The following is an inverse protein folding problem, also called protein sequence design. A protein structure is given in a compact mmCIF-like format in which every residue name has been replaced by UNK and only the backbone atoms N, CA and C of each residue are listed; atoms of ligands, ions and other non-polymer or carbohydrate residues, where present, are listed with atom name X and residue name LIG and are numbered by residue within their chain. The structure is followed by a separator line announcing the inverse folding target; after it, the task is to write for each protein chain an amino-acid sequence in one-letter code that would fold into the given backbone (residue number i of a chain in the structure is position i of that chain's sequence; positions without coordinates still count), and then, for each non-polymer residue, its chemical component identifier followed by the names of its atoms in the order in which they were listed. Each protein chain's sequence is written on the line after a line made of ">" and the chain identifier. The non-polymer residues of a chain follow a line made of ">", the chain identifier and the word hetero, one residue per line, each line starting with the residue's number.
data_IF_817479826816
#
_entry.id   IF_817479826816
#
_cell.length_a   1.000
_cell.length_b   1.000
_cell.length_c   1.000
_cell.angle_alpha   90.00
_cell.angle_beta   90.00
_cell.angle_gamma   90.00
#
_symmetry.space_group_name_H-M   'P 1'
#
loop_
_entity.id
_entity.type
_entity.pdbx_description
1 polymer ?
#
# COMPACT_ATOMS: atom_id res chain seq x y z
N UNK A 1 -8.62 -22.42 -3.66
CA UNK A 1 -7.52 -21.12 -2.74
C UNK A 1 -7.31 -22.10 -1.70
N UNK A 2 -8.12 -22.88 -0.73
CA UNK A 2 -7.96 -23.99 -0.07
C UNK A 2 -6.88 -25.00 -0.30
N UNK A 3 -7.26 -25.44 -1.90
CA UNK A 3 -6.15 -26.74 -2.08
C UNK A 3 -5.19 -26.09 -2.47
N UNK A 4 -4.50 -24.91 -2.27
CA UNK A 4 -3.46 -24.06 -2.83
C UNK A 4 -2.82 -23.52 -1.76
N UNK A 5 -3.56 -23.26 -0.86
CA UNK A 5 -2.48 -23.04 1.04
C UNK A 5 -2.23 -24.39 1.52
N UNK A 6 -3.47 -25.60 1.55
CA UNK A 6 -2.95 -27.04 1.97
C UNK A 6 -1.99 -27.46 1.05
N UNK A 7 -1.49 -27.55 -0.37
CA UNK A 7 -0.36 -28.04 -1.26
C UNK A 7 0.78 -27.21 -1.08
N UNK A 8 0.60 -25.58 -0.31
CA UNK A 8 1.80 -24.95 0.52
C UNK A 8 1.80 -25.79 1.92
N UNK A 9 1.33 -26.28 2.63
CA UNK A 9 1.59 -27.42 3.68
C UNK A 9 0.73 -25.82 4.89
N UNK A 10 -0.37 -25.13 4.30
CA UNK A 10 -1.12 -24.73 6.06
C UNK A 10 -2.32 -25.49 6.27
N UNK A 11 -2.10 -25.23 7.25
CA UNK A 11 -3.66 -26.27 8.03
C UNK A 11 -4.85 -26.32 7.26
N UNK A 12 -5.57 -27.44 7.30
CA UNK A 12 -6.85 -27.76 6.09
C UNK A 12 -7.42 -26.61 6.98
N UNK A 13 -7.78 -26.51 7.70
CA UNK A 13 -9.23 -25.34 8.59
C UNK A 13 -8.91 -23.78 8.40
N UNK A 14 -7.82 -23.53 8.62
CA UNK A 14 -7.77 -22.28 7.92
C UNK A 14 -7.42 -22.02 6.81
N UNK A 15 -6.85 -23.03 6.16
CA UNK A 15 -7.25 -22.76 4.50
C UNK A 15 -8.71 -23.15 3.61
N UNK A 16 -9.41 -24.01 4.37
CA UNK A 16 -10.93 -23.46 4.30
C UNK A 16 -11.74 -22.25 4.80
N UNK A 17 -11.43 -21.80 5.77
CA UNK A 17 -11.91 -20.66 6.17
C UNK A 17 -11.24 -19.16 5.13
N UNK A 18 -10.01 -19.13 5.13
CA UNK A 18 -9.79 -18.37 4.57
C UNK A 18 -10.07 -18.48 2.32
N UNK A 19 -10.34 -19.73 2.01
CA UNK A 19 -10.71 -20.24 0.99
C UNK A 19 -12.52 -19.40 0.42
N UNK A 20 -13.04 -19.81 1.85
CA UNK A 20 -14.79 -19.16 2.34
C UNK A 20 -14.61 -17.63 1.60
N UNK A 21 -13.26 -17.05 2.92
CA UNK A 21 -13.29 -15.63 3.12
C UNK A 21 -13.19 -14.52 1.29
N UNK A 22 -12.60 -15.65 0.72
CA UNK A 22 -11.60 -15.30 -0.59
C UNK A 22 -12.68 -15.26 -1.76
N UNK A 23 -13.93 -16.63 -1.59
CA UNK A 23 -14.68 -16.20 -2.37
C UNK A 23 -15.80 -15.17 -2.01
N UNK A 24 -16.29 -15.22 -0.65
CA UNK A 24 -16.91 -13.82 -0.34
C UNK A 24 -16.21 -12.77 -0.86
N UNK A 25 -15.08 -12.63 -1.20
CA UNK A 25 -14.52 -11.30 -1.66
C UNK A 25 -15.20 -11.28 -3.15
N UNK A 26 -15.05 -11.69 -4.00
CA UNK A 26 -14.88 -11.91 -4.88
C UNK A 26 -15.93 -11.28 -6.11
N UNK A 27 -17.03 -10.61 -5.18
CA UNK A 27 -18.38 -9.90 -5.92
C UNK A 27 -18.00 -8.15 -5.49
N UNK A 28 -16.91 -8.28 -4.33
CA UNK A 28 -16.34 -6.65 -4.69
C UNK A 28 -15.46 -6.40 -5.40
N UNK A 29 -14.49 -7.04 -6.30
CA UNK A 29 -14.47 -7.39 -7.16
C UNK A 29 -14.74 -6.25 -8.88
N UNK A 30 -15.97 -6.41 -8.93
CA UNK A 30 -16.69 -5.88 -9.70
C UNK A 30 -16.62 -4.12 -9.81
N UNK A 31 -17.29 -3.20 -8.37
CA UNK A 31 -17.57 -2.50 -7.76
C UNK A 31 -15.91 -1.74 -7.74
N UNK A 32 -15.08 -2.32 -7.61
CA UNK A 32 -13.47 -2.38 -7.32
C UNK A 32 -13.29 -1.58 -8.96
N UNK A 33 -13.13 -2.13 -10.23
CA UNK A 33 -12.79 -2.48 -11.21
C UNK A 33 -13.67 -0.80 -12.13
N UNK A 34 -14.67 -0.95 -11.99
CA UNK A 34 -15.77 0.37 -12.05
C UNK A 34 -15.09 1.74 -11.39
N UNK A 35 -15.05 1.30 -9.78
CA UNK A 35 -14.21 2.39 -8.86
C UNK A 35 -13.06 3.08 -9.29
N UNK A 36 -11.91 2.12 -9.70
CA UNK A 36 -10.93 2.34 -10.17
C UNK A 36 -10.50 3.21 -11.63
N UNK A 37 -11.32 3.05 -12.26
CA UNK A 37 -12.00 3.62 -13.45
C UNK A 37 -12.57 4.96 -13.46
N UNK A 38 -13.83 5.03 -12.35
CA UNK A 38 -14.61 6.57 -11.94
C UNK A 38 -13.54 7.57 -11.11
N UNK A 39 -12.62 7.22 -10.16
CA UNK A 39 -11.41 7.96 -9.49
C UNK A 39 -10.68 8.79 -10.62
N UNK A 40 -10.21 8.03 -11.42
CA UNK A 40 -8.74 8.57 -12.48
C UNK A 40 -9.88 9.82 -12.93
N UNK A 41 -11.23 9.03 -13.69
CA UNK A 41 -11.84 10.20 -14.68
C UNK A 41 -12.13 11.03 -13.75
N UNK A 42 -12.21 11.59 -12.67
CA UNK A 42 -12.91 12.91 -11.89
C UNK A 42 -11.27 13.33 -11.25
N UNK A 43 -10.06 12.86 -10.58
CA UNK A 43 -9.04 13.46 -10.71
C UNK A 43 -8.27 14.32 -11.74
N UNK A 44 -8.56 13.62 -13.20
CA UNK A 44 -7.91 14.43 -14.20
C UNK A 44 -8.84 15.37 -14.61
N UNK A 45 -10.13 15.64 -14.03
CA UNK A 45 -10.79 17.13 -14.09
C UNK A 45 -10.90 17.67 -12.74
N UNK A 46 -10.02 17.24 -11.76
CA UNK A 46 -10.00 18.53 -10.71
C UNK A 46 -10.82 18.01 -9.71
N UNK A 47 -12.11 17.17 -9.77
CA UNK A 47 -13.02 17.32 -9.01
C UNK A 47 -13.38 16.04 -8.22
N UNK A 48 -12.55 16.77 -6.91
CA UNK A 48 -11.77 16.03 -5.59
C UNK A 48 -13.09 16.11 -4.63
N UNK A 49 -13.73 16.82 -4.19
CA UNK A 49 -14.67 17.40 -3.71
C UNK A 49 -15.71 16.16 -3.54
N UNK A 50 -16.38 15.60 -4.72
CA UNK A 50 -17.37 14.97 -5.02
C UNK A 50 -17.24 13.72 -4.53
N UNK A 51 -15.56 13.37 -5.00
CA UNK A 51 -15.16 11.65 -4.36
C UNK A 51 -14.83 12.06 -3.05
N UNK A 52 -14.34 13.02 -2.20
CA UNK A 52 -14.17 13.12 -0.74
C UNK A 52 -15.86 12.72 0.06
N UNK A 53 -16.70 13.39 -0.49
CA UNK A 53 -18.39 13.16 -0.46
C UNK A 53 -18.88 11.75 -0.15
N UNK A 54 -18.26 11.36 -1.35
CA UNK A 54 -18.85 9.81 -1.66
C UNK A 54 -18.26 9.01 -0.50
N UNK A 55 -16.60 8.99 -0.35
CA UNK A 55 -16.22 8.48 0.68
C UNK A 55 -16.97 8.20 1.84
N UNK A 56 -16.76 9.48 2.30
CA UNK A 56 -17.48 10.09 3.66
C UNK A 56 -19.10 9.33 3.78
N UNK A 57 -19.50 9.50 2.49
CA UNK A 57 -21.00 8.79 2.85
C UNK A 57 -20.74 6.84 3.09
N UNK A 58 -19.58 6.50 1.81
CA UNK A 58 -19.90 5.00 1.59
C UNK A 58 -18.85 4.69 3.54
N UNK A 59 -17.90 5.13 3.78
CA UNK A 59 -17.94 4.96 5.16
C UNK A 59 -18.47 4.92 6.45
N UNK A 60 -19.73 6.37 6.04
CA UNK A 60 -20.64 6.27 7.16
C UNK A 60 -21.53 4.85 7.24
N UNK A 61 -22.17 4.50 6.08
CA UNK A 61 -22.83 3.56 5.84
C UNK A 61 -21.56 1.78 6.06
N UNK A 62 -20.64 1.93 5.83
CA UNK A 62 -19.68 0.99 6.02
C UNK A 62 -19.61 0.24 7.45
N UNK A 63 -19.45 0.97 8.32
CA UNK A 63 -19.31 1.23 9.92
C UNK A 63 -20.63 0.14 10.19
N UNK A 64 -21.95 0.50 10.68
CA UNK A 64 -22.84 0.09 10.85
C UNK A 64 -23.48 -1.64 10.30
N UNK A 65 -22.98 -1.39 8.44
CA UNK A 65 -23.02 -2.71 7.80
C UNK A 65 -21.98 -3.31 8.32
N UNK A 66 -20.63 -3.31 8.82
CA UNK A 66 -19.84 -4.47 8.87
C UNK A 66 -20.39 -4.98 10.38
N UNK A 67 -21.09 -3.83 11.37
CA UNK A 67 -21.24 -4.15 12.62
C UNK A 67 -22.46 -5.22 12.68
N UNK A 68 -23.30 -5.41 11.45
CA UNK A 68 -24.61 -5.64 11.35
C UNK A 68 -23.98 -6.85 10.82
N UNK A 69 -23.68 -7.10 9.41
CA UNK A 69 -23.29 -8.49 9.09
C UNK A 69 -22.10 -9.16 10.06
N UNK A 70 -21.12 -8.61 10.19
CA UNK A 70 -20.38 -9.58 11.34
C UNK A 70 -21.00 -10.07 11.97
N UNK A 71 -21.84 -9.41 13.00
CA UNK A 71 -22.32 -9.55 15.09
C UNK A 71 -23.53 -10.22 14.69
N UNK A 72 -24.44 -9.73 13.76
CA UNK A 72 -25.98 -9.94 14.09
C UNK A 72 -26.96 -10.80 13.12
N UNK A 73 -26.11 -10.74 11.50
CA UNK A 73 -26.49 -11.40 11.17
C UNK A 73 -26.31 -13.03 11.20
N UNK A 74 -24.84 -13.76 11.33
CA UNK A 74 -24.78 -14.77 12.20
C UNK A 74 -23.48 -15.02 10.95
N UNK A 75 -23.22 -14.10 10.27
CA UNK A 75 -22.05 -14.49 9.10
C UNK A 75 -20.82 -14.35 9.30
N UNK A 76 -20.33 -13.73 10.64
CA UNK A 76 -19.41 -13.82 10.82
C UNK A 76 -18.32 -13.37 9.71
N UNK A 77 -17.15 -14.01 9.76
CA UNK A 77 -16.23 -13.14 8.65
C UNK A 77 -16.82 -13.18 7.03
N UNK A 78 -17.96 -14.02 6.65
CA UNK A 78 -18.26 -13.89 5.20
C UNK A 78 -18.85 -12.42 5.58
N UNK A 79 -19.73 -12.02 6.39
CA UNK A 79 -20.22 -11.01 6.36
C UNK A 79 -19.11 -9.43 6.55
N UNK A 80 -18.22 -9.94 6.78
CA UNK A 80 -16.83 -9.13 6.64
C UNK A 80 -16.66 -8.61 5.15
N UNK A 81 -16.46 -10.01 4.11
CA UNK A 81 -16.47 -10.11 3.09
C UNK A 81 -17.33 -9.09 2.00
N UNK A 82 -18.29 -10.01 2.80
CA UNK A 82 -19.93 -9.05 1.92
C UNK A 82 -20.38 -7.46 2.05
N UNK A 83 -19.75 -7.24 3.50
CA UNK A 83 -19.97 -5.29 3.78
C UNK A 83 -18.62 -4.83 2.92
N UNK A 84 -17.77 -5.09 2.59
CA UNK A 84 -16.88 -4.43 1.79
C UNK A 84 -17.28 -4.61 0.00
N UNK A 85 -17.81 -5.80 -0.08
CA UNK A 85 -18.63 -5.58 -1.79
C UNK A 85 -19.46 -4.44 -1.44
N UNK A 86 -20.57 -4.58 -0.84
CA UNK A 86 -21.34 -3.73 -0.92
C UNK A 86 -21.39 -2.28 -0.14
N UNK A 87 -19.92 -2.14 0.22
CA UNK A 87 -19.76 -0.14 0.26
C UNK A 87 -19.37 -0.03 -0.62
N UNK A 88 -18.19 -0.67 -1.73
CA UNK A 88 -17.73 -0.50 -2.88
C UNK A 88 -19.38 -0.31 -3.82
N UNK A 89 -19.99 -0.65 -3.97
CA UNK A 89 -21.35 -0.96 -4.95
C UNK A 89 -22.03 0.61 -4.06
N UNK A 90 -21.72 1.49 -3.05
CA UNK A 90 -22.70 2.77 -2.65
C UNK A 90 -21.58 3.41 -3.16
N UNK A 91 -20.37 3.07 -3.13
CA UNK A 91 -19.70 4.38 -3.77
C UNK A 91 -19.65 4.17 -5.16
N UNK A 92 -19.30 3.28 -6.13
CA UNK A 92 -19.70 3.45 -7.13
C UNK A 92 -21.19 3.66 -7.73
N UNK A 93 -22.09 3.58 -7.02
CA UNK A 93 -23.33 4.08 -7.33
C UNK A 93 -23.92 5.49 -7.08
N UNK A 94 -23.25 6.37 -5.72
CA UNK A 94 -23.13 7.47 -5.10
C UNK A 94 -21.88 8.68 -6.35
N UNK A 95 -20.67 7.53 -6.60
CA UNK A 95 -20.33 8.34 -7.82
C UNK A 95 -20.60 8.42 -9.40
N UNK A 96 -21.46 7.21 -9.57
CA UNK A 96 -22.27 6.94 -10.94
C UNK A 96 -23.35 8.46 -10.74
N UNK A 97 -24.02 8.46 -9.76
CA UNK A 97 -25.55 9.67 -9.69
C UNK A 97 -24.35 10.90 -9.93
N UNK A 98 -23.35 11.40 -8.97
CA UNK A 98 -22.61 12.52 -9.47
C UNK A 98 -22.18 12.48 -10.89
N UNK A 99 -21.49 11.96 -11.81
CA UNK A 99 -21.22 11.60 -13.25
C UNK A 99 -22.45 12.03 -14.29
N UNK A 100 -23.57 11.25 -13.55
CA UNK A 100 -24.54 11.06 -14.36
C UNK A 100 -25.49 12.74 -14.56
N UNK A 101 -25.38 13.40 -13.12
CA UNK A 101 -26.55 14.56 -13.27
C UNK A 101 -25.48 16.12 -13.26
N UNK A 102 -24.04 15.79 -12.72
CA UNK A 102 -23.11 16.76 -12.33
C UNK A 102 -23.27 17.73 -13.69
N UNK A 103 -23.13 19.63 -14.16
CA UNK A 103 -22.94 19.86 -15.18
C UNK A 103 -21.46 19.95 -15.27
N UNK A 104 -20.32 19.72 -14.65
CA UNK A 104 -19.30 19.83 -14.35
C UNK A 104 -18.87 18.63 -15.07
N UNK A 105 -19.43 17.86 -15.24
CA UNK A 105 -18.63 16.10 -15.78
C UNK A 105 -19.53 16.55 -17.44
N UNK A 106 -20.37 17.05 -17.99
CA UNK A 106 -21.37 17.63 -18.99
C UNK A 106 -20.45 17.19 -20.44
N UNK A 107 -19.37 17.83 -20.51
CA UNK A 107 -18.46 17.81 -21.92
C UNK A 107 -17.78 16.26 -21.50
N UNK A 108 -17.17 15.82 -20.78
CA UNK A 108 -16.59 14.81 -20.49
C UNK A 108 -17.58 13.41 -20.64
N UNK A 109 -18.44 13.03 -20.56
CA UNK A 109 -19.32 12.66 -19.76
C UNK A 109 -19.44 11.04 -20.79
N UNK A 110 -18.59 9.81 -20.59
CA UNK A 110 -19.19 8.94 -21.97
C UNK A 110 -20.09 8.96 -22.35
N UNK A 111 -19.81 8.80 -23.84
CA UNK A 111 -20.94 8.34 -25.13
C UNK A 111 -20.33 7.10 -25.37
N UNK A 112 -21.59 6.06 -25.01
CA UNK A 112 -21.05 4.80 -25.77
C UNK A 112 -20.46 4.77 -27.46
N UNK A 113 -19.56 4.86 -27.40
CA UNK A 113 -18.81 4.15 -28.59
C UNK A 113 -17.81 2.85 -29.10
N UNK A 114 -18.11 2.53 -30.49
CA UNK A 114 -17.32 1.07 -30.60
C UNK A 114 -15.68 1.45 -30.90
N UNK A 115 -15.26 2.68 -30.57
CA UNK A 115 -14.00 3.61 -30.98
C UNK A 115 -12.92 3.34 -29.99
N UNK A 116 -14.14 3.00 -28.52
CA UNK A 116 -13.19 2.30 -27.14
C UNK A 116 -12.46 1.34 -27.73
N UNK A 117 -12.71 0.14 -28.41
CA UNK A 117 -11.98 -0.98 -28.91
C UNK A 117 -10.58 -0.62 -29.31
N UNK A 118 -10.43 0.48 -30.01
CA UNK A 118 -9.25 1.44 -30.48
C UNK A 118 -8.62 1.42 -29.63
N UNK A 119 -8.64 2.28 -28.56
CA UNK A 119 -8.13 2.63 -26.93
C UNK A 119 -7.65 1.43 -26.41
N UNK A 120 -8.01 0.05 -26.36
CA UNK A 120 -7.44 -0.93 -25.48
C UNK A 120 -6.64 -1.66 -25.30
N UNK A 121 -5.80 -1.18 -26.71
CA UNK A 121 -3.98 -1.36 -26.51
C UNK A 121 -3.48 -0.76 -26.07
N UNK A 122 -3.86 1.00 -26.11
CA UNK A 122 -3.41 1.75 -25.56
C UNK A 122 -3.42 1.50 -24.00
N UNK A 123 -4.27 1.35 -23.59
CA UNK A 123 -4.80 1.26 -22.04
C UNK A 123 -3.82 0.14 -21.62
N UNK A 124 -3.60 -1.16 -21.92
CA UNK A 124 -2.97 -2.32 -21.63
C UNK A 124 -1.18 -1.80 -21.33
N UNK A 125 -1.10 -0.89 -22.75
CA UNK A 125 0.54 -0.09 -22.56
C UNK A 125 0.54 0.50 -21.25
N UNK A 126 -0.33 0.79 -20.61
CA UNK A 126 -0.03 1.47 -19.12
C UNK A 126 0.03 1.13 -18.32
N UNK A 127 -1.33 0.30 -18.35
CA UNK A 127 -1.63 -0.22 -17.39
C UNK A 127 -1.16 -1.30 -16.66
N UNK A 128 -0.35 -2.36 -17.81
CA UNK A 128 0.06 -3.63 -17.24
C UNK A 128 1.16 -3.19 -16.93
N UNK A 129 2.03 -1.87 -16.89
CA UNK A 129 3.59 -1.30 -16.13
C UNK A 129 2.65 -1.19 -14.70
N UNK A 130 2.00 -0.31 -14.96
CA UNK A 130 1.75 0.39 -13.42
C UNK A 130 1.31 -0.83 -12.61
N UNK A 131 0.37 -1.58 -13.30
CA UNK A 131 -0.24 -3.09 -12.02
C UNK A 131 1.55 -3.66 -11.59
N UNK A 132 2.24 -3.82 -12.80
CA UNK A 132 3.39 -4.50 -12.19
C UNK A 132 4.22 -3.60 -11.10
N UNK A 133 4.12 -2.33 -11.18
CA UNK A 133 4.84 -1.43 -9.82
C UNK A 133 4.10 -1.80 -8.92
N UNK A 134 2.74 -1.91 -8.67
CA UNK A 134 2.27 -2.06 -7.47
C UNK A 134 2.17 -3.56 -6.84
N UNK A 135 1.85 -4.04 -7.73
CA UNK A 135 2.12 -5.88 -7.19
C UNK A 135 4.04 -6.43 -6.95
N UNK A 136 4.96 -5.54 -7.52
CA UNK A 136 5.73 -6.43 -7.31
C UNK A 136 6.36 -5.20 -5.69
N UNK A 137 5.62 -4.28 -5.13
CA UNK A 137 5.69 -3.74 -4.33
C UNK A 137 4.81 -4.54 -3.31
N UNK A 138 4.13 -4.64 -3.21
CA UNK A 138 3.03 -5.67 -2.14
C UNK A 138 3.56 -6.78 -2.20
N UNK A 139 4.05 -7.88 -3.28
CA UNK A 139 4.59 -8.81 -3.08
C UNK A 139 5.86 -9.19 -2.02
N UNK A 140 6.35 -7.80 -2.40
CA UNK A 140 7.68 -7.91 -1.25
C UNK A 140 7.48 -7.70 0.03
N UNK A 141 6.36 -7.12 0.51
CA UNK A 141 5.72 -6.80 1.74
C UNK A 141 5.78 -8.58 2.47
N UNK A 142 4.82 -8.89 1.52
CA UNK A 142 3.59 -10.68 1.54
C UNK A 142 5.70 -11.11 2.06
N UNK A 143 6.07 -11.67 1.25
CA UNK A 143 7.62 -11.83 1.35
C UNK A 143 8.23 -11.60 2.70
N UNK A 144 8.46 -10.29 3.09
CA UNK A 144 9.33 -10.05 3.96
C UNK A 144 8.48 -10.29 5.30
N UNK A 145 6.89 -10.53 5.39
CA UNK A 145 6.29 -10.90 6.46
C UNK A 145 6.18 -12.41 6.74
N UNK A 146 6.37 -13.30 5.42
CA UNK A 146 6.92 -15.01 5.32
C UNK A 146 8.04 -14.78 6.33
N UNK A 147 9.18 -13.98 5.80
CA UNK A 147 10.78 -14.33 5.99
C UNK A 147 10.97 -13.87 7.04
N UNK A 148 9.98 -12.97 8.08
CA UNK A 148 10.50 -12.55 9.60
C UNK A 148 9.58 -14.18 10.74
N UNK A 149 9.07 -15.01 9.80
CA UNK A 149 7.90 -16.11 10.41
C UNK A 149 9.55 -17.31 10.80
N UNK A 150 10.38 -16.93 9.38
CA UNK A 150 11.54 -17.84 9.47
C UNK A 150 12.63 -17.66 10.87
N UNK A 151 12.64 -17.06 10.92
CA UNK A 151 13.62 -15.93 11.92
C UNK A 151 13.93 -16.76 13.76
N UNK A 152 14.59 -16.45 14.58
CA UNK A 152 14.78 -17.69 15.19
C UNK A 152 13.72 -17.05 16.37
N UNK A 153 12.95 -16.09 16.89
CA UNK A 153 11.67 -15.63 17.67
C UNK A 153 10.57 -15.42 17.00
N UNK A 154 9.63 -15.91 15.59
CA UNK A 154 8.67 -15.58 14.96
C UNK A 154 7.94 -14.83 15.49
N UNK A 155 7.71 -14.92 17.02
CA UNK A 155 6.28 -14.42 17.26
C UNK A 155 6.35 -12.98 17.23
N UNK A 156 7.78 -12.59 18.42
CA UNK A 156 8.86 -11.68 18.73
C UNK A 156 8.90 -10.69 17.41
N UNK A 157 9.26 -11.57 16.07
CA UNK A 157 9.73 -10.38 15.05
C UNK A 157 8.74 -10.32 13.76
N UNK A 158 7.63 -11.17 14.28
CA UNK A 158 6.64 -10.87 13.39
C UNK A 158 5.91 -9.81 13.51
N UNK A 159 5.48 -9.72 15.05
CA UNK A 159 4.84 -8.63 15.80
C UNK A 159 5.39 -7.01 15.38
N UNK A 160 6.85 -7.58 15.72
CA UNK A 160 7.15 -6.13 15.42
C UNK A 160 7.19 -5.38 13.89
N UNK A 161 7.63 -6.63 13.15
CA UNK A 161 7.61 -6.43 11.76
C UNK A 161 6.06 -5.75 11.11
N UNK A 162 4.95 -6.41 11.78
CA UNK A 162 3.90 -6.23 11.85
C UNK A 162 3.33 -4.94 12.16
N UNK A 163 3.89 -4.29 13.75
CA UNK A 163 3.86 -2.90 14.04
C UNK A 163 4.42 -1.74 12.75
N UNK A 164 5.45 -2.01 12.09
CA UNK A 164 6.31 -1.58 11.54
C UNK A 164 5.83 -1.42 10.21
N UNK A 165 5.31 -2.04 9.57
CA UNK A 165 4.36 -2.14 7.91
C UNK A 165 2.81 -1.86 8.38
N UNK A 166 2.37 -1.84 9.43
CA UNK A 166 1.08 -0.74 10.24
C UNK A 166 1.31 0.34 9.93
N UNK A 167 2.54 1.05 10.77
CA UNK A 167 2.48 2.67 10.72
C UNK A 167 3.18 2.64 9.59
N UNK A 168 3.94 1.99 8.35
CA UNK A 168 4.21 2.41 7.30
C UNK A 168 3.26 2.48 6.13
N UNK A 169 2.08 1.48 6.24
CA UNK A 169 0.47 1.81 5.84
C UNK A 169 0.45 2.81 6.02
N UNK A 170 -0.39 3.55 7.12
CA UNK A 170 -0.59 4.67 7.63
C UNK A 170 0.19 5.80 7.02
N UNK A 171 1.13 5.94 6.93
CA UNK A 171 1.99 7.29 6.27
C UNK A 171 1.93 7.05 4.78
N UNK A 172 2.23 5.65 3.95
CA UNK A 172 1.94 5.48 3.04
C UNK A 172 0.64 6.20 1.94
N UNK A 173 -0.54 6.17 2.89
CA UNK A 173 -2.17 6.60 2.17
C UNK A 173 -1.89 8.49 1.78
N UNK A 174 -1.00 8.57 2.66
CA UNK A 174 -0.48 10.41 2.30
C UNK A 174 -0.25 10.55 1.08
N UNK A 175 0.98 9.77 0.55
CA UNK A 175 1.81 9.82 0.21
C UNK A 175 1.27 9.74 -1.32
N UNK A 176 0.58 8.43 -1.09
CA UNK A 176 -0.07 7.92 -2.49
C UNK A 176 -0.96 8.57 -2.90
N UNK A 177 -1.72 9.88 -1.89
CA UNK A 177 -2.66 10.82 -2.40
C UNK A 177 -1.98 11.87 -3.05
N UNK A 178 -0.87 12.47 -2.44
CA UNK A 178 0.28 13.07 -3.03
C UNK A 178 0.62 12.33 -4.43
N UNK A 179 0.84 11.58 -4.26
CA UNK A 179 1.81 11.04 -5.91
C UNK A 179 0.17 10.87 -6.62
N UNK A 180 -0.89 10.61 -6.18
CA UNK A 180 -1.89 10.97 -7.15
C UNK A 180 -2.32 12.17 -7.52
N UNK A 181 -2.25 13.09 -6.74
CA UNK A 181 -2.19 15.03 -7.24
C UNK A 181 -1.07 15.43 -8.06
N UNK A 182 -0.10 14.73 -7.94
CA UNK A 182 1.45 15.25 -9.32
C UNK A 182 1.01 14.41 -10.28
N UNK A 183 0.38 13.17 -10.35
CA UNK A 183 0.54 12.21 -11.36
C UNK A 183 -0.64 13.06 -12.39
N UNK A 184 -1.84 12.73 -11.62
CA UNK A 184 -2.50 14.17 -12.50
C UNK A 184 -2.54 15.67 -12.86
N UNK A 185 -1.09 16.22 -12.37
CA UNK A 185 -1.03 17.81 -12.60
C UNK A 185 0.10 17.51 -13.69
N UNK A 186 1.27 16.83 -13.65
CA UNK A 186 2.01 16.38 -14.42
C UNK A 186 1.59 15.90 -15.70
N UNK A 187 0.44 15.16 -15.78
CA UNK A 187 -0.27 14.54 -17.00
C UNK A 187 -0.78 15.73 -17.68
N UNK A 188 -1.60 16.73 -17.03
CA UNK A 188 -2.24 17.71 -17.13
C UNK A 188 -1.84 18.72 -18.38
N UNK A 189 -0.45 19.06 -17.56
CA UNK A 189 0.62 20.02 -17.95
C UNK A 189 1.29 20.02 -19.23
N UNK A 190 1.80 18.71 -19.14
CA UNK A 190 2.32 18.06 -20.42
C UNK A 190 1.25 17.83 -21.63
N UNK A 191 -0.08 17.68 -21.17
CA UNK A 191 -0.90 16.87 -22.00
C UNK A 191 -1.13 18.62 -22.82
N UNK A 192 -1.22 19.86 -22.09
CA UNK A 192 -0.96 20.78 -22.41
C UNK A 192 -0.24 21.39 -22.82
N UNK A 193 1.23 20.58 -23.23
CA UNK A 193 2.47 21.53 -24.42
C UNK A 193 3.08 21.98 -23.21
N UNK A 194 2.55 21.86 -21.60
CA UNK A 194 3.54 23.32 -20.80
C UNK A 194 4.41 22.33 -19.80
N UNK A 195 5.12 22.42 -20.30
CA UNK A 195 6.66 21.86 -19.53
C UNK A 195 7.46 22.11 -18.45
N UNK A 196 6.89 24.21 -18.80
CA UNK A 196 7.48 24.68 -17.58
C UNK A 196 6.01 24.45 -16.64
N UNK A 197 5.08 24.27 -16.37
CA UNK A 197 4.36 24.11 -15.27
C UNK A 197 4.43 22.87 -14.66
N UNK A 198 4.78 21.48 -15.90
CA UNK A 198 4.84 20.64 -15.29
C UNK A 198 6.21 20.09 -14.44
N UNK A 199 7.10 20.52 -14.71
CA UNK A 199 8.54 21.24 -14.13
C UNK A 199 8.12 22.01 -12.27
N UNK A 200 7.13 23.13 -12.63
CA UNK A 200 6.96 23.21 -11.09
C UNK A 200 6.07 23.12 -10.26
N UNK A 201 5.25 22.18 -10.80
CA UNK A 201 4.14 20.63 -10.55
C UNK A 201 5.24 20.19 -9.16
N UNK A 202 6.16 19.15 -10.26
CA UNK A 202 7.55 18.44 -9.79
C UNK A 202 8.25 19.21 -8.19
N UNK A 203 8.46 20.11 -8.86
CA UNK A 203 9.36 20.88 -7.59
C UNK A 203 8.42 21.24 -6.19
N UNK A 204 7.34 21.22 -6.59
CA UNK A 204 6.21 21.87 -5.36
C UNK A 204 6.18 20.38 -4.73
N UNK A 205 6.03 19.05 -5.16
CA UNK A 205 5.94 18.42 -4.99
C UNK A 205 6.78 17.47 -4.17
N UNK A 206 8.20 17.65 -4.64
CA UNK A 206 9.31 17.14 -3.64
C UNK A 206 9.60 18.49 -3.12
N UNK A 207 9.45 19.33 -2.45
CA UNK A 207 9.64 20.40 -1.33
C UNK A 207 8.81 19.59 -0.22
N UNK A 208 7.13 19.60 -0.34
CA UNK A 208 5.89 19.15 0.15
C UNK A 208 6.71 18.02 0.31
N UNK A 209 7.00 16.95 0.10
CA UNK A 209 7.25 15.35 -0.08
C UNK A 209 8.93 15.10 1.01
N UNK A 210 9.72 16.28 1.24
CA UNK A 210 10.64 16.30 1.89
C UNK A 210 10.26 17.00 3.20
N UNK A 211 9.36 17.58 3.33
CA UNK A 211 8.87 18.53 4.47
C UNK A 211 7.96 17.76 5.22
N UNK A 212 7.11 16.13 4.55
CA UNK A 212 6.02 15.84 4.87
C UNK A 212 7.18 14.56 5.64
N UNK A 213 7.93 14.21 4.86
CA UNK A 213 8.48 13.06 5.42
C UNK A 213 9.13 13.45 6.74
N UNK A 214 9.69 14.47 7.07
CA UNK A 214 10.94 15.22 7.80
C UNK A 214 9.77 15.29 9.12
N UNK A 215 8.61 15.86 8.81
CA UNK A 215 7.70 16.05 9.35
C UNK A 215 7.21 14.87 10.57
N UNK A 216 6.71 13.70 9.58
CA UNK A 216 6.61 12.40 10.38
C UNK A 216 7.75 11.48 10.82
N UNK A 217 8.75 11.79 10.24
CA UNK A 217 9.84 11.07 11.22
C UNK A 217 10.11 11.60 12.24
N UNK A 218 10.20 13.08 12.43
CA UNK A 218 10.41 14.13 13.70
C UNK A 218 9.32 13.36 15.13
N UNK A 219 7.94 13.36 14.54
CA UNK A 219 6.66 13.26 15.14
C UNK A 219 6.89 11.61 15.70
N UNK A 220 7.38 10.35 14.97
CA UNK A 220 7.69 9.15 15.46
C UNK A 220 8.98 8.69 16.06
N UNK A 221 10.25 9.61 15.86
CA UNK A 221 11.28 9.66 16.83
C UNK A 221 10.98 10.56 18.17
N UNK A 222 10.37 10.54 18.20
CA UNK A 222 9.81 12.04 19.57
C UNK A 222 9.05 11.10 20.13
N UNK A 223 8.27 10.51 19.71
CA UNK A 223 7.06 9.14 20.47
C UNK A 223 7.42 7.81 20.10
N UNK A 224 8.92 7.68 20.00
CA UNK A 224 9.39 5.98 19.83
C UNK A 224 9.46 5.55 21.32
N UNK A 225 9.28 6.15 22.54
CA UNK A 225 9.24 5.13 23.44
C UNK A 225 7.65 4.93 24.08
N UNK A 226 7.07 5.51 23.21
CA UNK A 226 5.54 5.69 23.59
C UNK A 226 4.55 4.80 22.68
N UNK A 227 5.38 4.95 21.35
CA UNK A 227 4.71 4.39 20.32
C UNK A 227 3.87 2.82 20.21
N UNK A 228 5.16 1.57 21.07
CA UNK A 228 4.81 0.36 21.51
C UNK A 228 3.62 0.08 22.21
N UNK A 229 3.66 1.12 22.69
CA UNK A 229 2.35 1.07 23.81
C UNK A 229 1.08 0.53 23.06
N UNK A 230 0.59 1.28 21.93
CA UNK A 230 -0.51 1.35 21.24
C UNK A 230 -0.55 0.49 20.72
N UNK A 231 0.14 -0.29 20.49
CA UNK A 231 0.28 -2.04 19.82
C UNK A 231 0.13 -3.24 20.84
N UNK A 232 1.33 -3.43 21.71
CA UNK A 232 1.77 -4.56 22.53
C UNK A 232 1.52 -3.89 23.67
N UNK A 233 1.49 -5.02 24.79
CA UNK A 233 1.48 -5.12 26.47
C UNK A 233 2.33 -5.69 26.57
N UNK A 234 3.53 -6.30 25.69
CA UNK A 234 4.63 -6.78 26.32
C UNK A 234 5.71 -6.35 25.86
N UNK A 235 6.56 -6.16 26.74
CA UNK A 235 7.78 -5.40 27.08
C UNK A 235 8.45 -5.36 26.28
N UNK A 236 9.11 -6.71 26.02
CA UNK A 236 10.32 -7.05 25.00
C UNK A 236 9.99 -6.47 23.86
N UNK A 237 8.59 -6.51 23.03
CA UNK A 237 7.92 -5.98 22.10
C UNK A 237 7.94 -4.40 22.17
N UNK A 238 7.32 -3.94 23.20
CA UNK A 238 7.79 -2.27 22.90
C UNK A 238 9.12 -1.56 23.37
N UNK A 239 10.16 -2.32 23.81
CA UNK A 239 11.17 -2.00 23.67
C UNK A 239 12.17 -2.27 22.26
N UNK A 240 11.79 -3.88 21.70
CA UNK A 240 11.98 -3.48 20.34
C UNK A 240 11.83 -2.23 19.07
N UNK A 241 10.67 -2.29 18.89
CA UNK A 241 9.99 -1.16 18.45
C UNK A 241 10.43 0.02 19.12
N UNK A 242 10.88 0.30 19.91
CA UNK A 242 11.37 2.00 20.61
C UNK A 242 13.14 1.79 19.72
N UNK A 243 13.61 0.68 19.95
CA UNK A 243 14.83 0.38 19.14
C UNK A 243 14.97 0.22 17.75
N UNK A 244 13.96 -0.18 17.03
CA UNK A 244 13.71 0.13 15.67
C UNK A 244 13.56 1.80 14.99
N UNK A 245 12.07 2.50 15.80
CA UNK A 245 12.22 3.25 15.28
C UNK A 245 12.81 4.14 14.65
N UNK A 246 14.20 4.77 14.91
CA UNK A 246 15.38 5.71 14.18
C UNK A 246 14.91 4.92 12.72
N UNK A 247 15.21 3.53 12.17
CA UNK A 247 15.42 2.98 10.93
C UNK A 247 13.94 3.03 10.46
N UNK A 248 13.09 2.80 11.07
CA UNK A 248 11.71 3.19 10.38
C UNK A 248 11.62 4.35 9.93
N UNK A 249 11.82 5.80 10.79
CA UNK A 249 12.19 7.36 10.38
C UNK A 249 12.78 7.35 8.83
N UNK A 250 14.07 6.37 8.91
CA UNK A 250 14.96 6.59 7.51
C UNK A 250 14.49 6.15 5.94
N UNK A 251 13.34 4.68 6.69
CA UNK A 251 12.60 3.92 5.95
C UNK A 251 11.66 5.38 5.05
N UNK A 252 10.73 5.72 6.07
CA UNK A 252 9.88 6.97 5.62
C UNK A 252 9.97 7.79 4.63
N UNK A 253 11.55 8.26 4.87
CA UNK A 253 11.78 9.69 4.11
C UNK A 253 12.39 8.93 2.73
N UNK A 254 12.42 7.77 2.71
CA UNK A 254 12.91 6.74 1.85
C UNK A 254 11.82 6.69 0.66
N UNK A 255 10.71 5.96 1.23
CA UNK A 255 9.49 5.63 0.91
C UNK A 255 8.75 7.02 0.44
N UNK A 256 8.42 8.20 0.92
CA UNK A 256 8.48 9.36 0.19
C UNK A 256 9.21 9.95 -0.51
N UNK A 257 10.57 9.49 -1.04
CA UNK A 257 10.62 9.86 -2.04
C UNK A 257 10.16 9.31 -3.45
N UNK A 258 10.13 7.75 -2.97
CA UNK A 258 9.65 6.78 -4.28
C UNK A 258 8.28 6.69 -4.58
N UNK A 259 7.12 6.86 -3.52
CA UNK A 259 6.01 7.04 -4.17
C UNK A 259 5.39 8.46 -4.84
N UNK A 260 6.44 9.59 -4.74
CA UNK A 260 6.32 10.78 -5.10
C UNK A 260 7.07 10.36 -6.75
N UNK A 261 7.89 9.87 -6.83
CA UNK A 261 8.58 9.41 -8.08
C UNK A 261 7.91 9.08 -8.81
N UNK A 262 7.10 7.87 -7.93
CA UNK A 262 6.54 6.85 -9.15
C UNK A 262 4.80 7.68 -9.34
N UNK A 263 4.58 8.66 -8.69
CA UNK A 263 3.57 9.53 -9.30
C UNK A 263 4.15 10.01 -10.29
N UNK A 264 5.23 10.83 -10.33
CA UNK A 264 5.45 11.44 -11.66
C UNK A 264 5.23 10.26 -13.05
N UNK A 265 6.61 9.44 -12.52
CA UNK A 265 6.50 8.93 -13.51
C UNK A 265 4.90 7.83 -14.12
N UNK A 266 3.86 7.93 -13.58
CA UNK A 266 2.92 7.92 -13.39
C UNK A 266 2.23 8.77 -14.72
N UNK A 267 2.24 10.31 -14.37
CA UNK A 267 2.01 11.48 -15.08
C UNK A 267 2.44 11.74 -16.16
N UNK A 268 3.77 11.11 -16.79
CA UNK A 268 4.71 11.62 -17.14
C UNK A 268 4.50 10.54 -18.37
N UNK A 269 4.10 9.44 -18.59
CA UNK A 269 3.53 8.21 -19.36
C UNK A 269 4.99 6.87 -19.01
N UNK A 270 5.53 7.11 -17.84
CA UNK A 270 7.29 6.61 -17.50
C UNK A 270 7.14 5.10 -16.69
N UNK A 271 5.82 4.59 -16.39
CA UNK A 271 5.25 3.36 -15.17
C UNK A 271 6.64 2.46 -15.72
N UNK A 272 6.43 2.04 -17.14
CA UNK A 272 7.85 0.92 -17.35
C UNK A 272 9.09 0.72 -16.77
N UNK A 273 9.31 2.62 -16.63
CA UNK A 273 10.99 2.11 -16.21
C UNK A 273 11.10 2.12 -14.77
N UNK A 274 9.56 2.25 -13.59
CA UNK A 274 9.79 2.73 -12.48
C UNK A 274 8.89 0.65 -12.19
N UNK A 275 9.02 0.18 -13.12
CA UNK A 275 8.08 -1.15 -13.15
C UNK A 275 9.87 -2.09 -13.01
N UNK A 276 10.49 -1.61 -13.84
CA UNK A 276 11.79 -2.51 -14.07
C UNK A 276 12.68 -2.36 -12.54
N UNK A 277 12.96 -0.72 -12.40
CA UNK A 277 13.29 -0.15 -11.17
C UNK A 277 12.62 -0.83 -10.02
N UNK A 278 11.08 -0.68 -9.52
CA UNK A 278 10.56 -1.95 -8.42
C UNK A 278 11.47 -3.28 -8.79
N UNK A 279 11.32 -3.97 -9.40
CA UNK A 279 11.32 -5.40 -9.90
C UNK A 279 13.57 -5.17 -9.03
N UNK A 280 14.20 -4.56 -9.62
CA UNK A 280 15.82 -4.50 -9.76
C UNK A 280 15.95 -4.11 -8.09
N UNK A 281 14.87 -2.99 -7.64
CA UNK A 281 15.01 -2.22 -6.34
C UNK A 281 14.85 -3.81 -5.13
N UNK A 282 13.71 -4.21 -5.41
CA UNK A 282 12.81 -5.25 -4.36
C UNK A 282 13.54 -6.28 -4.64
N UNK A 283 13.54 -6.61 -5.39
CA UNK A 283 14.01 -8.39 -5.76
C UNK A 283 15.16 -8.99 -6.08
N UNK A 284 16.31 -8.20 -6.52
CA UNK A 284 17.36 -8.32 -6.92
C UNK A 284 18.23 -7.77 -6.03
N UNK A 285 18.37 -6.77 -5.32
CA UNK A 285 18.61 -6.48 -4.45
C UNK A 285 18.17 -6.14 -2.93
N UNK A 286 17.42 -5.94 -2.70
CA UNK A 286 16.64 -5.82 -0.86
C UNK A 286 16.62 -7.18 -0.42
N UNK A 287 15.50 -7.82 -1.13
CA UNK A 287 14.92 -9.20 -0.58
C UNK A 287 16.19 -9.92 -0.60
N UNK A 288 17.23 -10.02 -1.53
CA UNK A 288 18.68 -10.82 -0.90
C UNK A 288 19.56 -10.35 0.03
N UNK A 289 19.72 -8.96 -0.09
CA UNK A 289 20.29 -8.62 0.95
C UNK A 289 19.61 -8.52 2.61
N UNK A 290 18.37 -8.40 2.85
CA UNK A 290 17.12 -8.81 3.99
C UNK A 290 17.75 -10.12 4.61
N UNK A 291 17.62 -11.26 3.43
CA UNK A 291 18.21 -12.49 3.92
C UNK A 291 19.62 -12.86 4.24
N UNK A 292 20.08 -12.28 3.56
CA UNK A 292 22.29 -12.37 3.95
C UNK A 292 22.14 -11.65 5.51
N UNK A 293 21.15 -10.39 5.32
CA UNK A 293 21.92 -10.13 7.05
C UNK A 293 21.11 -10.29 8.06
N UNK A 294 19.63 -10.92 7.44
CA UNK A 294 18.83 -11.84 8.95
C UNK A 294 19.22 -12.75 9.13
N UNK A 295 19.54 -14.10 8.65
CA UNK A 295 20.01 -15.41 8.45
C UNK A 295 21.64 -15.35 8.93
N UNK A 296 22.63 -14.58 7.53
CA UNK A 296 23.62 -14.95 7.80
C UNK A 296 24.76 -13.87 8.53
N UNK A 297 24.41 -12.64 9.07
CA UNK A 297 25.00 -12.29 10.20
C UNK A 297 24.93 -12.93 11.58
N UNK A 298 23.47 -13.36 12.01
CA UNK A 298 23.70 -14.42 13.26
C UNK A 298 24.53 -16.10 12.96
N UNK A 299 24.53 -16.37 11.94
CA UNK A 299 24.99 -17.61 12.14
C UNK A 299 26.97 -17.83 12.53
N UNK A 300 27.43 -16.79 11.52
CA UNK A 300 29.09 -16.17 12.30
C UNK A 300 28.36 -15.92 13.55
N UNK A 301 27.79 -15.49 14.37
CA UNK A 301 27.87 -14.74 15.87
C UNK A 301 27.69 -16.25 16.69
N UNK A 302 26.90 -17.11 16.21
CA UNK A 302 26.44 -18.33 17.02
C UNK A 302 28.12 -19.39 16.98
N UNK A 303 29.09 -19.19 15.89
CA UNK A 303 30.82 -19.46 16.47
C UNK A 303 31.60 -19.19 17.27
N UNK A 304 31.50 -17.71 17.92
CA UNK A 304 31.86 -16.77 18.44
C UNK A 304 31.51 -16.16 19.61
N UNK A 305 30.68 -16.84 19.84
CA UNK A 305 30.02 -15.96 21.31
C UNK A 305 29.29 -17.30 22.28
N UNK A 306 30.17 -17.94 23.25
CA UNK A 306 29.20 -18.23 24.33
C UNK A 306 29.67 -17.79 25.76
N UNK A 307 29.51 -15.97 25.26
CA UNK A 307 29.53 -15.12 26.43
C UNK A 307 28.98 -13.88 26.03
N UNK A 308 28.00 -13.43 26.92
CA UNK A 308 26.67 -12.05 26.94
C UNK A 308 26.03 -12.24 25.82
N UNK A 309 24.42 -12.44 26.48
CA UNK A 309 22.94 -12.99 26.00
C UNK A 309 22.53 -11.04 25.74
N UNK A 310 22.95 -10.22 26.14
CA UNK A 310 22.18 -8.65 26.43
C UNK A 310 22.57 -7.99 25.49
N UNK A 311 22.85 -8.31 23.98
CA UNK A 311 22.46 -7.06 23.01
C UNK A 311 22.50 -7.34 21.81
N UNK A 312 21.20 -8.21 21.58
CA UNK A 312 21.14 -9.16 20.20
C UNK A 312 19.72 -8.94 19.55
N UNK A 313 19.67 -7.89 18.75
CA UNK A 313 18.88 -7.30 17.96
C UNK A 313 19.75 -6.55 16.66
N UNK A 314 20.17 -5.91 16.87
CA UNK A 314 21.29 -5.33 15.76
C UNK A 314 21.54 -5.74 13.89
N UNK A 315 21.50 -7.31 13.83
CA UNK A 315 21.61 -7.64 12.56
C UNK A 315 19.48 -8.06 12.04
N UNK A 316 18.90 -8.12 12.96
CA UNK A 316 17.60 -8.46 12.10
C UNK A 316 17.12 -6.88 12.29
N UNK A 317 17.81 -5.74 12.73
CA UNK A 317 17.91 -4.29 12.55
C UNK A 317 17.73 -4.16 10.55
N UNK A 318 19.18 -4.77 10.11
CA UNK A 318 19.16 -4.96 8.55
C UNK A 318 18.60 -4.94 7.89
N UNK A 319 17.93 -6.18 8.17
CA UNK A 319 17.52 -7.33 7.70
C UNK A 319 16.03 -6.53 7.05
N UNK A 320 15.62 -5.63 7.83
CA UNK A 320 14.49 -5.35 8.17
C UNK A 320 14.34 -3.45 6.55
N UNK A 321 16.01 -3.14 6.94
CA UNK A 321 16.11 -1.65 6.51
C UNK A 321 16.78 -1.73 5.18
N UNK A 322 17.40 -3.03 4.60
CA UNK A 322 17.88 -2.70 3.09
C UNK A 322 16.34 -2.96 1.65
N UNK A 323 15.18 -3.49 2.15
CA UNK A 323 14.32 -3.29 1.40
C UNK A 323 13.79 -1.84 0.68
N UNK A 324 15.05 -0.66 0.72
CA UNK A 324 14.91 0.23 0.40
C UNK A 324 15.82 1.01 -0.81
N UNK A 325 14.40 0.57 -2.24
CA UNK A 325 14.99 1.18 -3.06
C UNK A 325 16.07 0.10 -4.20
#
# INVERSE_FOLDING_TARGET
>A
MDKLLVFFGQDPVVSLEAGKYAIWLIPSLFPSAILESMVPYLQTQSLILPMLLCSIITLSFHIPLCWALVFKSGLGTKGAALSISLSYWVDVIALGIYLKYSPACEKSRAAFSRDVFLSVGEFFHFTLPSAGMVCLEWWSFELLVLLSGLLPNPELESSVLSIRLTTTSLHSLILHSIGAAVSTRVSIELGAGNSQAAQLSVCTVMVLAVAEAITVSAVLFCCRSILGYAYSGEKEVMDYVREMTPLLCLSIVMDSLTAILSGIARGSGWQHIGAYDNFGAYYLVGIPLAIVLGFFSKSKRRGDLGRNSDRNHTASHFAYFYNMS
#
